data_IF_060260292513
#
_entry.id   IF_060260292513
#
_cell.length_a   1.000
_cell.length_b   1.000
_cell.length_c   1.000
_cell.angle_alpha   90.00
_cell.angle_beta   90.00
_cell.angle_gamma   90.00
#
_symmetry.space_group_name_H-M   'P 1'
#
loop_
_entity.id
_entity.type
_entity.pdbx_description
1 polymer ?
#
# COMPACT_ATOMS: atom_id res chain seq x y z
N UNK A 1 -1.57 -7.79 9.04
CA UNK A 1 -0.44 -7.33 8.31
C UNK A 1 -0.92 -6.78 7.04
N UNK A 2 -0.15 -5.43 6.57
CA UNK A 2 -0.58 -4.80 5.26
C UNK A 2 0.80 -4.52 4.31
N UNK A 3 0.09 -5.15 2.73
CA UNK A 3 1.67 -4.90 2.08
C UNK A 3 1.13 -3.57 0.86
N UNK A 4 1.83 -2.71 0.97
CA UNK A 4 2.17 -1.36 0.17
C UNK A 4 2.77 -1.57 -1.05
N UNK A 5 2.45 -0.68 -2.23
CA UNK A 5 3.28 -0.48 -3.44
C UNK A 5 2.99 1.06 -3.26
N UNK A 6 4.41 2.32 -3.27
CA UNK A 6 3.79 3.37 -3.80
C UNK A 6 3.64 3.87 -5.25
N UNK A 7 2.76 4.43 -5.98
CA UNK A 7 2.80 5.42 -7.02
C UNK A 7 2.31 6.68 -6.65
N UNK A 8 3.39 7.25 -8.26
CA UNK A 8 2.83 8.64 -8.48
C UNK A 8 1.47 9.25 -8.81
N UNK A 9 0.87 10.15 -7.19
CA UNK A 9 -0.91 10.31 -7.52
C UNK A 9 -0.79 10.77 -8.61
N UNK A 10 -0.11 11.59 -9.26
CA UNK A 10 -0.54 11.85 -10.84
C UNK A 10 -0.54 10.92 -11.82
N UNK A 11 0.13 9.73 -11.88
CA UNK A 11 -0.05 8.37 -12.77
C UNK A 11 -1.66 7.67 -12.18
N UNK A 12 -2.38 8.09 -11.24
CA UNK A 12 -3.19 7.05 -10.40
C UNK A 12 -4.57 7.88 -11.46
N UNK A 13 -5.79 6.97 -11.96
CA UNK A 13 -6.68 7.06 -12.32
C UNK A 13 -8.18 6.08 -11.52
N UNK A 14 -9.06 6.64 -10.58
CA UNK A 14 -9.96 5.94 -10.37
C UNK A 14 -11.20 5.78 -11.42
N UNK A 15 -11.11 4.19 -11.69
CA UNK A 15 -11.92 3.37 -13.26
C UNK A 15 -13.34 3.46 -13.21
N UNK A 16 -13.87 3.09 -11.79
CA UNK A 16 -14.93 2.35 -10.94
C UNK A 16 -15.73 3.75 -10.83
N UNK A 17 -17.11 3.19 -10.36
CA UNK A 17 -18.44 4.35 -10.00
C UNK A 17 -17.99 5.30 -9.19
N UNK A 18 -16.69 5.62 -8.80
CA UNK A 18 -16.43 6.32 -7.88
C UNK A 18 -15.34 6.43 -7.11
N UNK A 19 -14.88 7.39 -6.54
CA UNK A 19 -13.60 7.18 -5.14
C UNK A 19 -13.98 6.55 -4.65
N UNK A 20 -12.67 5.69 -3.49
CA UNK A 20 -13.02 5.30 -2.18
C UNK A 20 -13.36 6.34 -1.43
N UNK A 21 -13.93 5.75 -0.43
CA UNK A 21 -13.99 6.44 1.53
C UNK A 21 -13.10 6.45 2.11
N UNK A 22 -12.86 7.74 2.62
CA UNK A 22 -11.69 7.96 2.71
C UNK A 22 -11.75 8.75 4.39
N UNK A 23 -11.15 7.66 5.37
CA UNK A 23 -10.33 8.02 6.44
C UNK A 23 -9.91 8.38 7.58
N UNK A 24 -9.48 9.18 8.23
CA UNK A 24 -8.48 9.50 9.01
C UNK A 24 -7.92 8.82 9.60
N UNK A 25 -6.82 7.80 9.99
CA UNK A 25 -6.28 7.22 11.01
C UNK A 25 -5.18 7.91 11.75
N UNK A 26 -5.04 8.45 11.12
CA UNK A 26 -4.05 9.44 11.72
C UNK A 26 -3.99 11.12 11.65
N UNK A 27 -4.59 12.04 12.70
CA UNK A 27 -5.58 13.17 11.84
C UNK A 27 -3.60 14.29 11.72
N UNK A 28 -4.52 14.60 10.14
CA UNK A 28 -3.61 15.70 8.98
C UNK A 28 -2.47 14.66 8.48
N UNK A 29 -1.93 13.84 9.28
CA UNK A 29 -1.11 12.58 8.64
C UNK A 29 -1.51 11.82 7.63
N UNK A 30 -2.78 10.52 8.08
CA UNK A 30 -2.49 9.38 6.91
C UNK A 30 -4.42 9.18 7.19
N UNK A 31 -4.60 9.11 5.98
CA UNK A 31 -5.75 8.74 5.16
C UNK A 31 -5.75 7.57 4.66
N UNK A 32 -6.93 6.84 5.29
CA UNK A 32 -7.05 5.19 4.35
C UNK A 32 -8.23 5.12 3.29
N UNK A 33 -8.27 4.64 2.08
CA UNK A 33 -9.12 4.53 1.15
C UNK A 33 -10.00 3.24 1.61
N UNK A 34 -11.24 2.88 1.39
CA UNK A 34 -11.95 1.92 1.06
C UNK A 34 -13.05 1.97 0.15
N UNK A 35 -13.41 0.45 -0.18
CA UNK A 35 -14.44 0.08 -1.02
C UNK A 35 -15.71 0.52 -0.43
N UNK A 36 -16.41 1.34 -0.71
CA UNK A 36 -18.03 1.25 -0.03
C UNK A 36 -18.51 0.80 -0.08
N UNK A 37 -18.84 -0.34 -0.92
CA UNK A 37 -19.53 -1.72 -1.23
C UNK A 37 -19.38 -2.51 -0.03
N UNK A 38 -17.86 -3.17 -0.30
CA UNK A 38 -17.43 -4.20 0.17
C UNK A 38 -16.61 -4.22 1.87
N UNK A 39 -15.90 -2.64 2.06
CA UNK A 39 -15.51 -2.34 3.06
C UNK A 39 -13.74 -3.14 2.15
N UNK A 40 -13.08 -3.71 1.80
CA UNK A 40 -11.89 -4.11 0.91
C UNK A 40 -11.46 -2.71 0.79
N UNK A 41 -9.88 -2.66 2.25
CA UNK A 41 -9.01 -1.49 1.72
C UNK A 41 -7.97 -1.38 0.92
N UNK A 42 -8.21 0.07 0.07
CA UNK A 42 -7.29 0.19 -1.40
C UNK A 42 -6.63 0.55 -1.55
N UNK A 43 -6.38 1.97 -0.65
CA UNK A 43 -5.57 2.81 -0.61
C UNK A 43 -5.01 3.90 0.64
N UNK A 44 -3.81 4.03 0.89
CA UNK A 44 -3.08 5.01 1.64
C UNK A 44 -2.69 5.97 1.51
N UNK A 45 -3.00 7.81 1.84
CA UNK A 45 -2.41 8.71 1.17
C UNK A 45 -1.93 9.46 2.52
N UNK A 46 -0.67 9.84 2.99
CA UNK A 46 -0.43 11.03 3.64
C UNK A 46 -0.76 12.42 3.00
N UNK A 47 -0.92 13.26 4.04
CA UNK A 47 -1.32 14.42 3.67
C UNK A 47 -0.40 15.25 3.35
N UNK A 48 -0.39 15.64 2.13
CA UNK A 48 0.51 16.38 1.44
C UNK A 48 1.76 15.82 0.49
N UNK A 49 1.42 13.94 0.21
CA UNK A 49 2.21 13.67 -0.52
C UNK A 49 1.88 13.67 -1.73
N UNK A 50 3.00 13.01 -2.86
CA UNK A 50 3.15 12.94 -3.96
C UNK A 50 2.67 11.58 -4.48
N UNK A 51 3.05 10.54 -3.76
CA UNK A 51 2.77 9.19 -3.42
C UNK A 51 1.45 8.65 -2.58
N UNK A 52 0.76 7.72 -3.85
CA UNK A 52 -0.25 6.94 -3.07
C UNK A 52 0.66 5.62 -2.32
N UNK A 53 -0.17 4.94 -1.37
CA UNK A 53 0.32 3.57 -1.35
C UNK A 53 -0.82 2.86 -1.62
N UNK A 54 -0.98 1.80 -2.74
CA UNK A 54 -1.79 0.95 -3.11
C UNK A 54 -1.19 -0.40 -2.34
N UNK A 55 -2.68 -1.11 -1.63
CA UNK A 55 -2.69 -2.78 -1.39
C UNK A 55 -2.24 -3.46 -2.05
N UNK A 56 -1.27 -4.12 -2.07
CA UNK A 56 -1.05 -5.22 -3.11
C UNK A 56 -1.74 -6.33 -3.46
N UNK A 57 -2.58 -7.00 -2.53
CA UNK A 57 -3.71 -7.88 -2.82
C UNK A 57 -5.05 -7.25 -3.21
N UNK A 58 -5.02 -5.87 -3.39
CA UNK A 58 -6.04 -5.18 -4.50
C UNK A 58 -5.75 -5.30 -5.65
N UNK A 59 -4.72 -5.96 -6.09
CA UNK A 59 -4.44 -5.63 -7.49
C UNK A 59 -4.80 -7.31 -8.14
N UNK A 60 -4.68 -7.18 -9.33
CA UNK A 60 -5.10 -8.32 -10.27
C UNK A 60 -3.93 -9.29 -10.84
N UNK A 61 -2.96 -8.41 -10.40
CA UNK A 61 -1.66 -9.23 -10.71
C UNK A 61 -0.59 -9.27 -9.52
N UNK A 62 -1.05 -9.20 -8.16
CA UNK A 62 -0.77 -9.47 -7.17
C UNK A 62 0.83 -10.22 -6.82
N UNK A 63 0.49 -10.98 -7.73
CA UNK A 63 1.89 -12.48 -7.49
C UNK A 63 2.79 -12.05 -8.71
N UNK A 64 2.68 -10.95 -8.91
CA UNK A 64 4.35 -10.25 -9.63
C UNK A 64 5.11 -10.16 -8.95
N UNK A 65 6.50 -10.70 -9.51
CA UNK A 65 7.66 -10.83 -8.55
C UNK A 65 8.05 -9.29 -7.88
N UNK A 66 7.68 -8.48 -8.72
CA UNK A 66 8.29 -7.38 -8.47
C UNK A 66 7.39 -6.73 -7.02
N UNK A 67 6.84 -7.17 -7.43
CA UNK A 67 5.53 -6.47 -5.93
C UNK A 67 6.13 -7.07 -4.34
N UNK A 68 7.03 -7.93 -4.71
CA UNK A 68 7.82 -8.23 -3.01
C UNK A 68 8.34 -7.63 -2.46
N UNK A 69 7.98 -7.52 -0.78
CA UNK A 69 8.21 -6.53 0.17
C UNK A 69 9.61 -6.55 0.47
N UNK A 70 10.17 -5.32 0.06
CA UNK A 70 11.61 -4.97 0.22
C UNK A 70 12.02 -4.66 1.47
N UNK A 71 11.18 -3.94 2.38
CA UNK A 71 11.00 -3.49 3.48
C UNK A 71 9.74 -3.97 4.69
N UNK A 72 9.91 -3.63 5.82
CA UNK A 72 8.77 -4.25 7.02
C UNK A 72 9.13 -3.60 7.87
N UNK A 73 7.70 -2.32 8.09
CA UNK A 73 7.78 -1.17 9.31
C UNK A 73 7.45 -2.12 10.73
N UNK A 74 7.39 -1.51 11.69
CA UNK A 74 7.33 -2.06 12.86
C UNK A 74 8.06 -3.82 13.10
N UNK A 75 8.52 -4.03 12.64
CA UNK A 75 9.42 -5.45 12.19
C UNK A 75 9.48 -5.73 14.03
N UNK A 76 9.83 -4.57 14.93
CA UNK A 76 9.90 -5.00 16.49
C UNK A 76 8.22 -5.65 16.87
N UNK A 77 7.56 -5.35 16.64
CA UNK A 77 6.48 -5.90 17.01
C UNK A 77 5.13 -6.91 16.43
N UNK A 78 6.01 -7.19 14.93
CA UNK A 78 5.82 -8.24 14.61
C UNK A 78 5.83 -9.89 15.35
N UNK A 79 4.90 -10.27 15.33
CA UNK A 79 4.03 -11.87 15.44
C UNK A 79 5.55 -13.35 15.42
N UNK A 80 6.14 -13.51 16.06
CA UNK A 80 7.38 -14.26 15.97
C UNK A 80 7.25 -15.78 14.62
N UNK A 81 6.11 -16.01 14.42
CA UNK A 81 5.97 -16.90 13.27
C UNK A 81 6.21 -16.01 12.14
N UNK A 82 6.04 -14.87 11.86
CA UNK A 82 6.49 -14.32 10.50
C UNK A 82 7.73 -13.92 10.48
N UNK A 83 8.39 -14.44 9.30
CA UNK A 83 9.77 -13.92 9.52
C UNK A 83 10.08 -12.51 8.64
N UNK A 84 11.13 -12.10 9.01
CA UNK A 84 11.68 -10.54 9.45
C UNK A 84 12.02 -10.22 7.56
N UNK A 85 11.45 -9.14 7.02
CA UNK A 85 11.97 -8.96 6.07
C UNK A 85 13.45 -7.95 6.32
N UNK A 86 14.50 -8.64 5.57
CA UNK A 86 16.09 -8.13 5.47
C UNK A 86 15.61 -6.95 4.12
N UNK A 87 16.86 -5.85 4.25
CA UNK A 87 16.83 -4.72 3.70
C UNK A 87 17.94 -5.41 2.22
N UNK A 88 17.37 -5.70 1.08
CA UNK A 88 18.11 -6.54 0.23
C UNK A 88 18.26 -7.11 -0.86
N UNK A 89 17.76 -7.10 -1.73
CA UNK A 89 19.00 -6.36 -3.10
C UNK A 89 17.69 -6.11 -3.56
N UNK A 90 17.77 -4.83 -4.78
CA UNK A 90 16.93 -4.59 -5.95
C UNK A 90 18.67 -5.16 -6.72
N UNK A 91 17.82 -6.13 -7.78
CA UNK A 91 18.46 -6.23 -8.91
C UNK A 91 18.56 -4.41 -9.74
N UNK A 92 19.23 -3.65 -10.20
CA UNK A 92 19.00 -3.07 -11.22
C UNK A 92 19.62 -3.50 -12.47
N UNK A 93 18.25 -4.06 -13.38
CA UNK A 93 18.52 -4.47 -14.38
C UNK A 93 18.25 -3.69 -15.65
N UNK A 94 19.59 -3.51 -16.23
CA UNK A 94 19.91 -2.63 -17.47
C UNK A 94 18.97 -2.78 -18.82
#
# INVERSE_FOLDING_TARGET
>A
MQWWIGFPLSSLTWTGEGELTWYDTFPSGTKRGFCPVCGSHIAALDYGDTTIGINVPALDNHDDPRLVPTSQSFSDDAVTWLPRVTAGQHSTGG
#
